data_IF_876610046318
#
_entry.id   IF_876610046318
#
_cell.length_a   1.000
_cell.length_b   1.000
_cell.length_c   1.000
_cell.angle_alpha   90.00
_cell.angle_beta   90.00
_cell.angle_gamma   90.00
#
_symmetry.space_group_name_H-M   'P 1'
#
loop_
_entity.id
_entity.type
_entity.pdbx_description
1 polymer ?
#
# COMPACT_ATOMS: atom_id res chain seq x y z
N UNK A 1 -38.41 13.23 -31.45
CA UNK A 1 -37.92 12.46 -29.99
C UNK A 1 -36.77 12.98 -29.43
N UNK A 2 -36.59 13.68 -28.10
CA UNK A 2 -35.73 14.24 -26.96
C UNK A 2 -34.99 13.52 -26.40
N UNK A 3 -33.77 13.28 -26.57
CA UNK A 3 -33.22 12.46 -25.52
C UNK A 3 -33.10 13.13 -24.33
N UNK A 4 -33.38 13.02 -22.68
CA UNK A 4 -33.47 13.59 -21.61
C UNK A 4 -32.00 13.03 -21.18
N UNK A 5 -31.19 14.06 -20.98
CA UNK A 5 -29.97 13.44 -20.48
C UNK A 5 -29.76 13.15 -18.97
N UNK A 6 -30.78 13.51 -18.35
CA UNK A 6 -31.10 12.84 -16.93
C UNK A 6 -30.86 11.79 -16.15
N UNK A 7 -31.10 10.88 -17.09
CA UNK A 7 -31.34 9.10 -17.08
C UNK A 7 -29.43 8.69 -17.80
N UNK A 8 -28.64 9.28 -17.60
CA UNK A 8 -27.10 8.83 -18.11
C UNK A 8 -26.74 9.17 -16.97
N UNK A 9 -26.88 10.27 -15.52
CA UNK A 9 -26.45 9.98 -14.60
C UNK A 9 -26.47 8.74 -13.13
N UNK A 10 -27.81 8.27 -13.64
CA UNK A 10 -28.43 6.80 -12.74
C UNK A 10 -27.48 5.98 -13.63
N UNK A 11 -26.98 5.69 -14.92
CA UNK A 11 -26.40 4.50 -15.15
C UNK A 11 -24.28 4.93 -14.42
N UNK A 12 -24.42 5.78 -14.35
CA UNK A 12 -22.96 6.23 -13.79
C UNK A 12 -22.86 6.15 -12.42
N UNK A 13 -24.14 6.10 -11.21
CA UNK A 13 -23.73 6.26 -10.20
C UNK A 13 -23.81 4.38 -9.40
N UNK A 14 -24.09 3.43 -10.84
CA UNK A 14 -23.77 1.74 -10.61
C UNK A 14 -22.38 1.52 -10.89
N UNK A 15 -21.33 2.37 -11.03
CA UNK A 15 -19.91 2.00 -11.16
C UNK A 15 -18.99 2.32 -10.17
N UNK A 16 -19.14 2.32 -9.00
CA UNK A 16 -18.33 2.54 -8.09
C UNK A 16 -19.01 2.06 -6.43
N UNK A 17 -19.49 0.91 -6.51
CA UNK A 17 -19.82 -0.13 -5.28
C UNK A 17 -18.51 -0.90 -5.21
N UNK A 18 -17.41 -0.30 -4.76
CA UNK A 18 -16.62 -1.51 -4.17
C UNK A 18 -16.98 -2.44 -3.44
N UNK A 19 -17.05 -3.52 -3.48
CA UNK A 19 -17.47 -4.42 -3.22
C UNK A 19 -17.23 -4.82 -1.22
N UNK A 20 -18.48 -4.13 -0.53
CA UNK A 20 -17.87 -4.29 0.84
C UNK A 20 -18.22 -5.54 1.57
N UNK A 21 -17.65 -6.38 0.56
CA UNK A 21 -17.32 -7.52 1.32
C UNK A 21 -16.09 -8.05 1.05
N UNK A 22 -14.87 -7.32 1.53
CA UNK A 22 -13.67 -8.02 1.79
C UNK A 22 -13.87 -9.01 2.70
N UNK A 23 -14.44 -10.51 2.55
CA UNK A 23 -14.46 -11.51 3.40
C UNK A 23 -13.20 -11.76 3.94
N UNK A 24 -12.90 -11.59 5.28
CA UNK A 24 -12.21 -11.13 6.18
C UNK A 24 -10.42 -12.03 5.50
N UNK A 25 -9.33 -11.07 5.26
CA UNK A 25 -8.05 -11.66 4.37
C UNK A 25 -7.56 -12.53 5.40
N UNK A 26 -8.11 -14.06 4.69
CA UNK A 26 -7.55 -15.32 5.16
C UNK A 26 -8.30 -16.06 6.25
N UNK A 27 -9.38 -15.55 6.05
CA UNK A 27 -10.93 -16.34 7.01
C UNK A 27 -10.58 -18.17 5.80
N UNK A 28 -9.90 -18.89 7.56
CA UNK A 28 -9.71 -20.41 6.92
C UNK A 28 -8.44 -20.63 6.34
N UNK A 29 -7.34 -19.99 6.05
CA UNK A 29 -6.02 -20.20 5.79
C UNK A 29 -4.78 -19.96 7.19
N UNK A 30 -3.92 -20.88 7.26
CA UNK A 30 -3.30 -21.28 8.36
C UNK A 30 -2.86 -19.73 8.96
N UNK A 31 -2.31 -19.49 10.08
CA UNK A 31 -1.21 -18.32 10.65
C UNK A 31 -0.10 -18.23 9.68
N UNK A 32 0.65 -18.89 9.39
CA UNK A 32 1.83 -19.39 8.40
C UNK A 32 1.00 -18.96 6.81
N UNK A 33 0.48 -19.19 6.15
CA UNK A 33 -0.05 -19.19 4.99
C UNK A 33 -0.33 -17.23 4.83
N UNK A 34 -0.65 -17.21 5.97
CA UNK A 34 -1.16 -15.24 5.72
C UNK A 34 0.08 -14.65 6.14
N UNK A 35 1.05 -15.27 7.03
CA UNK A 35 2.53 -14.54 7.40
C UNK A 35 3.05 -14.63 6.26
N UNK A 36 2.87 -15.84 5.67
CA UNK A 36 4.32 -15.51 3.90
C UNK A 36 3.45 -15.23 2.81
N UNK A 37 1.87 -14.87 3.16
CA UNK A 37 1.40 -14.05 2.06
C UNK A 37 1.84 -12.67 2.64
N UNK A 38 1.70 -12.01 3.54
CA UNK A 38 1.67 -10.65 4.04
C UNK A 38 3.25 -10.52 3.70
N UNK A 39 3.91 -11.30 4.03
CA UNK A 39 5.54 -11.04 4.07
C UNK A 39 5.87 -10.96 2.21
N UNK A 40 5.06 -11.34 1.22
CA UNK A 40 5.21 -11.16 -0.08
C UNK A 40 4.88 -10.00 -0.79
N UNK A 41 3.34 -9.95 0.17
CA UNK A 41 2.80 -8.62 -0.46
C UNK A 41 3.78 -7.29 0.26
N UNK A 42 4.20 -7.83 1.26
CA UNK A 42 5.15 -6.25 1.85
C UNK A 42 6.40 -6.05 0.90
N UNK A 43 7.15 -7.33 0.72
CA UNK A 43 8.66 -7.31 0.02
C UNK A 43 8.21 -6.47 -1.69
N UNK A 44 7.52 -7.21 -2.20
CA UNK A 44 6.67 -6.71 -3.67
C UNK A 44 6.33 -5.08 -3.61
N UNK A 45 5.57 -4.73 -2.45
CA UNK A 45 4.81 -3.42 -2.15
C UNK A 45 6.40 -2.43 -2.02
N UNK A 46 7.30 -2.96 -1.20
CA UNK A 46 8.69 -2.45 -0.97
C UNK A 46 9.72 -2.08 -1.89
N UNK A 47 9.69 -2.87 -2.95
CA UNK A 47 10.33 -3.06 -4.45
C UNK A 47 9.72 -2.09 -5.36
N UNK A 48 8.03 -2.11 -5.49
CA UNK A 48 7.38 -0.79 -5.95
C UNK A 48 7.84 0.51 -5.90
N UNK A 49 7.60 0.48 -4.33
CA UNK A 49 7.79 2.02 -3.75
C UNK A 49 9.49 2.47 -4.59
N UNK A 50 10.40 1.40 -4.18
CA UNK A 50 11.80 1.67 -4.34
C UNK A 50 11.77 2.02 -5.42
N UNK A 51 11.52 1.49 -7.15
CA UNK A 51 11.17 1.45 -8.41
C UNK A 51 10.70 3.07 -8.52
N UNK A 52 9.56 3.28 -8.12
CA UNK A 52 8.76 4.77 -8.12
C UNK A 52 9.50 5.58 -7.58
N UNK A 53 10.28 5.66 -6.63
CA UNK A 53 11.29 6.16 -6.15
C UNK A 53 12.56 6.52 -7.24
N UNK A 54 13.08 5.63 -7.74
CA UNK A 54 13.96 5.67 -8.93
C UNK A 54 13.45 6.81 -9.96
N UNK A 55 12.23 6.24 -10.12
CA UNK A 55 11.77 6.66 -11.26
C UNK A 55 11.11 8.64 -11.17
N UNK A 56 10.53 8.48 -10.02
CA UNK A 56 10.82 9.83 -9.41
C UNK A 56 12.06 10.57 -9.61
N UNK A 57 13.41 10.01 -9.04
CA UNK A 57 14.45 10.92 -8.88
C UNK A 57 15.22 10.91 -10.49
N UNK A 58 15.04 10.00 -11.27
CA UNK A 58 15.33 10.36 -12.98
C UNK A 58 14.98 11.47 -14.16
N UNK A 59 13.42 11.50 -12.91
CA UNK A 59 12.90 12.26 -13.76
C UNK A 59 12.28 14.15 -12.96
N UNK A 60 13.55 14.17 -11.75
CA UNK A 60 13.14 15.45 -11.07
C UNK A 60 13.74 16.55 -11.84
N UNK A 61 13.03 17.61 -11.62
CA UNK A 61 13.30 18.79 -12.43
C UNK A 61 13.78 19.90 -10.76
N UNK A 62 15.12 20.16 -10.69
CA UNK A 62 15.82 20.57 -9.95
C UNK A 62 15.12 22.16 -9.68
N UNK A 63 14.79 22.71 -10.75
CA UNK A 63 14.15 24.22 -10.70
C UNK A 63 12.73 24.17 -10.33
N UNK A 64 12.03 22.95 -10.24
CA UNK A 64 10.17 23.40 -10.11
C UNK A 64 10.49 22.46 -8.61
N UNK A 65 9.97 23.45 -7.39
CA UNK A 65 10.00 23.31 -5.80
C UNK A 65 9.24 22.41 -5.84
N UNK A 66 8.07 21.53 -6.13
CA UNK A 66 6.73 20.46 -6.03
C UNK A 66 6.93 19.10 -6.23
N UNK A 67 8.30 19.35 -7.27
CA UNK A 67 8.55 18.08 -7.56
C UNK A 67 9.84 17.70 -6.43
N UNK A 68 10.15 18.39 -5.67
CA UNK A 68 11.59 18.45 -4.92
C UNK A 68 10.48 17.88 -3.21
N UNK A 69 9.66 18.51 -3.18
CA UNK A 69 8.75 18.03 -2.03
C UNK A 69 8.08 16.59 -2.63
N UNK A 70 7.25 16.25 -4.03
CA UNK A 70 7.14 14.48 -3.82
C UNK A 70 8.23 13.99 -3.35
N UNK A 71 9.05 14.25 -4.41
CA UNK A 71 10.40 13.32 -4.04
C UNK A 71 10.70 12.95 -2.46
N UNK A 72 10.79 14.05 -2.22
CA UNK A 72 11.20 13.71 -0.29
C UNK A 72 9.79 13.34 0.25
N UNK A 73 8.82 13.64 -0.32
CA UNK A 73 7.39 12.93 0.40
C UNK A 73 7.31 11.60 0.48
N UNK A 74 7.96 10.71 -1.06
CA UNK A 74 7.54 9.33 -1.52
C UNK A 74 8.92 8.66 -1.07
N UNK A 75 10.21 9.62 -0.22
CA UNK A 75 11.43 8.58 0.59
C UNK A 75 10.86 8.39 1.70
N UNK A 76 10.66 9.96 2.23
CA UNK A 76 10.08 9.57 4.00
C UNK A 76 8.70 8.61 3.80
N UNK A 77 8.05 8.55 3.31
CA UNK A 77 7.05 7.49 3.40
C UNK A 77 7.60 5.90 2.98
N UNK A 78 8.44 5.69 2.19
CA UNK A 78 8.99 4.84 2.28
C UNK A 78 10.38 4.37 3.45
N UNK A 79 11.16 5.31 3.64
CA UNK A 79 11.73 5.36 5.15
C UNK A 79 11.41 4.78 6.49
N UNK A 80 9.82 5.30 6.25
CA UNK A 80 9.36 5.37 7.24
C UNK A 80 8.78 3.60 7.25
N UNK A 81 7.75 3.45 6.14
CA UNK A 81 7.36 2.14 6.25
C UNK A 81 8.28 0.67 6.71
N UNK A 82 9.68 1.02 6.44
CA UNK A 82 10.58 0.14 6.27
C UNK A 82 10.56 -0.09 7.36
N UNK A 83 11.22 1.21 8.48
CA UNK A 83 11.74 1.20 9.66
C UNK A 83 10.65 0.64 10.78
N UNK A 84 9.31 0.64 10.68
CA UNK A 84 8.17 0.69 11.42
C UNK A 84 8.00 -0.85 11.04
N UNK A 85 8.25 -1.51 10.16
CA UNK A 85 8.26 -3.28 10.05
C UNK A 85 9.12 -3.26 10.95
N UNK A 86 10.51 -2.96 10.39
CA UNK A 86 11.59 -3.85 10.82
C UNK A 86 11.60 -3.51 12.36
N UNK A 87 10.82 -2.59 12.85
CA UNK A 87 10.92 -2.83 14.59
C UNK A 87 9.88 -3.54 15.16
N UNK A 88 8.86 -3.44 14.36
CA UNK A 88 7.63 -4.48 14.52
C UNK A 88 7.74 -6.18 14.60
N UNK A 89 8.49 -6.18 13.69
CA UNK A 89 9.33 -7.79 12.92
C UNK A 89 10.11 -8.31 14.75
N UNK A 90 11.05 -7.40 15.12
CA UNK A 90 12.42 -7.36 16.30
C UNK A 90 11.35 -7.29 17.42
N UNK A 91 10.62 -6.33 17.59
CA UNK A 91 9.38 -6.76 18.54
C UNK A 91 8.71 -8.09 19.04
N UNK A 92 7.98 -8.45 17.23
CA UNK A 92 7.26 -9.78 17.59
C UNK A 92 8.30 -11.06 17.88
N UNK A 93 9.40 -11.01 17.22
CA UNK A 93 10.50 -12.14 17.94
C UNK A 93 10.79 -11.83 19.69
N UNK A 94 11.03 -10.65 20.00
CA UNK A 94 11.78 -10.63 21.33
C UNK A 94 10.39 -11.05 22.35
N UNK A 95 9.59 -10.40 22.11
CA UNK A 95 8.31 -11.31 22.66
C UNK A 95 7.68 -12.84 22.50
N UNK A 96 8.24 -13.28 21.62
CA UNK A 96 8.78 -15.15 21.63
C UNK A 96 9.63 -15.16 22.38
N UNK A 97 10.84 -14.74 22.45
CA UNK A 97 11.75 -15.11 23.01
C UNK A 97 11.51 -15.10 24.33
N UNK A 98 11.02 -14.00 25.08
CA UNK A 98 10.63 -13.73 26.37
C UNK A 98 9.40 -14.71 27.20
N UNK A 99 8.60 -15.59 25.86
CA UNK A 99 7.28 -16.28 26.62
C UNK A 99 8.48 -17.96 26.81
N UNK A 100 9.28 -18.07 25.78
CA UNK A 100 10.32 -19.49 25.84
C UNK A 100 10.81 -19.52 26.92
N UNK A 101 11.26 -18.18 27.75
CA UNK A 101 12.52 -18.48 28.59
C UNK A 101 12.04 -18.78 29.96
#
# INVERSE_FOLDING_TARGET
>A
MSFDPSLSSISALHKSAEPVLAADPGAGQSLESRVMTALSNMSAGFEAQRADIANAAANFDVTDAASAVELQTRLADYGIGVQYVATVARKMVGAVEALLR
#
